data_IF_888871918785
#
_entry.id   IF_888871918785
#
_cell.length_a   1.000
_cell.length_b   1.000
_cell.length_c   1.000
_cell.angle_alpha   90.00
_cell.angle_beta   90.00
_cell.angle_gamma   90.00
#
_symmetry.space_group_name_H-M   'P 1'
#
loop_
_entity.id
_entity.type
_entity.pdbx_description
1 polymer ?
#
# COMPACT_ATOMS: atom_id res chain seq x y z
N UNK A 1 -17.67 -8.78 -9.38
CA UNK A 1 -16.35 -9.96 -9.69
C UNK A 1 -16.29 -10.60 -8.12
N UNK A 2 -16.53 -11.82 -7.85
CA UNK A 2 -15.85 -12.33 -6.79
C UNK A 2 -15.07 -12.80 -6.44
N UNK A 3 -13.60 -12.44 -5.68
CA UNK A 3 -12.27 -12.57 -5.30
C UNK A 3 -11.88 -12.63 -4.34
N UNK A 4 -11.13 -13.48 -3.35
CA UNK A 4 -10.37 -13.00 -1.89
C UNK A 4 -9.28 -12.24 -2.73
N UNK A 5 -9.08 -11.37 -1.38
CA UNK A 5 -8.21 -9.99 -1.61
C UNK A 5 -6.55 -10.95 -1.74
N UNK A 6 -6.26 -11.94 -1.52
CA UNK A 6 -5.24 -13.18 -1.63
C UNK A 6 -5.45 -13.03 -3.36
N UNK A 7 -6.22 -13.34 -3.57
CA UNK A 7 -5.76 -13.79 -5.08
C UNK A 7 -5.92 -12.02 -6.13
N UNK A 8 -6.77 -11.60 -5.35
CA UNK A 8 -6.55 -9.92 -5.94
C UNK A 8 -5.28 -9.55 -5.58
N UNK A 9 -4.76 -9.78 -4.81
CA UNK A 9 -3.43 -9.61 -4.74
C UNK A 9 -2.10 -10.20 -5.55
N UNK A 10 -2.26 -11.39 -5.56
CA UNK A 10 -1.30 -11.95 -6.84
C UNK A 10 -1.17 -11.40 -7.89
N UNK A 11 -2.41 -11.35 -8.40
CA UNK A 11 -2.94 -10.14 -9.79
C UNK A 11 -1.98 -9.08 -9.70
N UNK A 12 -2.34 -7.97 -8.69
CA UNK A 12 -2.06 -6.74 -8.68
C UNK A 12 -0.46 -6.61 -8.18
N UNK A 13 0.13 -7.69 -7.51
CA UNK A 13 1.61 -7.68 -7.00
C UNK A 13 2.31 -6.70 -8.27
N UNK A 14 2.26 -7.72 -9.66
CA UNK A 14 3.66 -7.20 -10.62
C UNK A 14 3.35 -5.97 -11.08
N UNK A 15 2.03 -5.03 -10.78
CA UNK A 15 1.61 -3.65 -11.13
C UNK A 15 2.50 -2.60 -10.13
N UNK A 16 2.98 -3.40 -8.75
CA UNK A 16 3.20 -2.22 -7.19
C UNK A 16 2.20 -2.70 -6.61
N UNK A 17 1.45 -3.11 -6.32
CA UNK A 17 0.47 -3.33 -5.17
C UNK A 17 1.14 -3.77 -4.42
N UNK A 18 0.74 -3.23 -3.12
CA UNK A 18 1.11 -4.05 -1.74
C UNK A 18 -0.09 -4.38 -1.06
N UNK A 19 -0.16 -5.72 -0.24
CA UNK A 19 -1.05 -6.08 0.73
C UNK A 19 -0.86 -5.56 1.74
N UNK A 20 -1.19 -4.36 2.42
CA UNK A 20 -0.95 -4.05 3.80
C UNK A 20 -1.54 -4.95 5.04
N UNK A 21 -2.78 -5.15 4.93
CA UNK A 21 -3.50 -6.40 5.86
C UNK A 21 -4.66 -7.12 5.51
N UNK A 22 -5.31 -7.81 5.95
CA UNK A 22 -6.09 -8.60 5.32
C UNK A 22 -7.23 -8.23 4.38
N UNK A 23 -7.40 -6.61 4.47
CA UNK A 23 -8.71 -6.47 3.81
C UNK A 23 -8.02 -4.71 2.74
N UNK A 24 -6.98 -4.48 2.78
CA UNK A 24 -6.05 -3.51 2.54
C UNK A 24 -5.11 -3.85 1.63
N UNK A 25 -5.33 -3.63 -0.04
CA UNK A 25 -4.21 -3.37 -0.99
C UNK A 25 -3.76 -2.04 -1.15
N UNK A 26 -2.49 -1.45 -1.39
CA UNK A 26 -2.37 -0.07 -1.38
C UNK A 26 -1.68 -0.29 -3.13
N UNK A 27 -1.87 0.75 -4.08
CA UNK A 27 -0.41 0.65 -4.92
C UNK A 27 0.09 1.46 -4.47
N UNK A 28 1.53 1.06 -3.94
CA UNK A 28 2.77 2.21 -3.77
C UNK A 28 3.41 2.85 -4.81
N UNK A 29 3.57 2.19 -5.87
CA UNK A 29 4.17 3.14 -7.17
C UNK A 29 3.32 4.50 -7.45
N UNK A 30 1.73 4.77 -6.54
CA UNK A 30 1.25 6.04 -6.42
C UNK A 30 0.91 6.66 -5.17
N UNK A 31 1.92 5.95 -4.36
CA UNK A 31 2.14 6.97 -3.21
C UNK A 31 2.62 8.24 -3.11
N UNK A 32 2.61 9.73 -3.30
CA UNK A 32 2.37 10.81 -3.39
C UNK A 32 3.21 11.66 -2.13
N UNK A 33 2.58 11.20 -1.25
CA UNK A 33 3.21 11.59 0.28
C UNK A 33 2.91 10.70 0.98
N UNK A 34 3.79 10.36 2.51
CA UNK A 34 3.53 9.90 3.87
C UNK A 34 3.44 10.92 4.81
N UNK A 35 2.79 11.00 5.98
CA UNK A 35 2.67 11.44 6.94
C UNK A 35 2.41 10.79 8.22
N UNK A 36 3.76 10.06 8.59
CA UNK A 36 3.32 9.23 9.74
C UNK A 36 2.44 7.74 9.59
N UNK A 37 0.87 8.14 10.06
CA UNK A 37 0.30 7.04 9.71
C UNK A 37 -0.87 7.34 8.49
N UNK A 38 -0.79 8.62 7.50
CA UNK A 38 -1.48 8.84 6.96
C UNK A 38 -0.58 8.09 5.60
N UNK A 39 -1.67 8.17 4.54
CA UNK A 39 -0.84 7.88 3.20
C UNK A 39 -1.30 8.61 2.15
N UNK A 40 -1.05 9.49 1.34
CA UNK A 40 -1.68 10.34 0.01
C UNK A 40 -1.44 9.73 -0.96
N UNK A 41 -2.62 8.93 -1.92
CA UNK A 41 -1.96 8.72 -3.44
C UNK A 41 -2.24 9.59 -4.67
N UNK A 42 -1.49 9.41 -5.58
CA UNK A 42 -1.80 10.69 -6.32
C UNK A 42 -2.70 10.17 -7.01
N UNK A 43 -3.56 11.14 -7.91
CA UNK A 43 -5.07 11.14 -8.21
C UNK A 43 -6.14 9.92 -7.49
N UNK A 44 -5.63 10.35 -5.85
CA UNK A 44 -6.82 9.76 -4.82
C UNK A 44 -6.93 11.17 -3.83
N UNK A 45 -8.31 11.28 -3.63
CA UNK A 45 -8.55 12.06 -2.54
C UNK A 45 -8.79 11.32 -1.55
N UNK A 46 -8.64 10.59 -1.40
CA UNK A 46 -9.11 9.62 -0.19
C UNK A 46 -7.80 9.32 0.79
N UNK A 47 -7.95 9.49 1.91
CA UNK A 47 -6.52 9.18 2.81
C UNK A 47 -6.69 7.91 3.41
N UNK A 48 -5.24 7.04 2.96
CA UNK A 48 -5.17 5.88 3.68
C UNK A 48 -5.11 5.76 5.09
N UNK A 49 -5.76 5.50 5.99
CA UNK A 49 -4.57 4.82 7.31
C UNK A 49 -3.66 3.84 7.61
N UNK A 50 -2.49 3.67 8.14
CA UNK A 50 -2.08 2.77 8.61
C UNK A 50 -2.10 2.15 10.22
N UNK A 51 -1.92 1.49 10.73
CA UNK A 51 -2.06 1.55 12.28
C UNK A 51 -0.28 0.91 12.64
N UNK A 52 -0.12 1.36 13.65
CA UNK A 52 1.47 0.97 14.29
C UNK A 52 2.02 -0.28 14.06
N UNK A 53 1.32 -0.88 13.86
CA UNK A 53 1.87 -2.25 13.61
C UNK A 53 2.34 -2.49 12.11
N UNK A 54 1.28 -2.28 11.68
CA UNK A 54 1.60 -2.50 9.78
C UNK A 54 2.40 -1.41 9.60
N UNK A 55 3.04 -0.27 10.32
CA UNK A 55 3.83 0.78 9.59
C UNK A 55 5.10 0.55 9.37
N UNK A 56 5.69 -0.30 10.00
CA UNK A 56 7.42 -1.15 9.94
C UNK A 56 7.96 -1.83 8.45
N UNK A 57 6.44 -2.59 8.50
CA UNK A 57 6.50 -3.55 7.50
C UNK A 57 6.16 -2.67 5.87
N UNK A 58 5.43 -1.57 5.72
CA UNK A 58 4.96 -0.63 4.81
C UNK A 58 6.38 0.07 4.94
N UNK A 59 7.14 0.75 5.58
CA UNK A 59 7.69 1.70 5.86
C UNK A 59 9.32 1.03 4.96
N UNK A 60 9.23 -0.50 5.35
CA UNK A 60 10.47 -1.20 4.72
C UNK A 60 10.44 -1.73 3.04
N UNK A 61 8.97 -1.73 2.73
CA UNK A 61 8.53 -1.91 1.21
C UNK A 61 8.82 -1.02 0.52
N UNK A 62 8.27 0.49 1.12
CA UNK A 62 8.79 1.54 0.32
C UNK A 62 9.61 2.11 0.17
N UNK A 63 10.71 1.93 1.22
CA UNK A 63 12.50 1.98 1.06
C UNK A 63 12.84 0.79 0.28
N UNK A 64 12.54 -0.18 -0.01
CA UNK A 64 12.69 -0.90 -0.96
C UNK A 64 12.48 -0.58 -1.98
N UNK A 65 11.31 0.11 -2.98
CA UNK A 65 11.17 0.87 -4.28
C UNK A 65 11.29 1.99 -4.56
N UNK A 66 11.63 2.72 -3.56
CA UNK A 66 11.93 4.05 -3.94
C UNK A 66 13.65 4.11 -3.37
N UNK A 67 14.21 3.62 -2.96
CA UNK A 67 15.65 3.93 -3.23
C UNK A 67 16.11 4.93 -2.93
N UNK A 68 16.57 4.54 -1.05
CA UNK A 68 17.00 5.22 0.13
C UNK A 68 16.71 7.07 0.49
#
# INVERSE_FOLDING_TARGET
VRITIDNLYTILEPYGFEKINQSTIINISKVAKRFNKIIELKNCNEEFTISESEKPGFIKKIRSLFGA
#
